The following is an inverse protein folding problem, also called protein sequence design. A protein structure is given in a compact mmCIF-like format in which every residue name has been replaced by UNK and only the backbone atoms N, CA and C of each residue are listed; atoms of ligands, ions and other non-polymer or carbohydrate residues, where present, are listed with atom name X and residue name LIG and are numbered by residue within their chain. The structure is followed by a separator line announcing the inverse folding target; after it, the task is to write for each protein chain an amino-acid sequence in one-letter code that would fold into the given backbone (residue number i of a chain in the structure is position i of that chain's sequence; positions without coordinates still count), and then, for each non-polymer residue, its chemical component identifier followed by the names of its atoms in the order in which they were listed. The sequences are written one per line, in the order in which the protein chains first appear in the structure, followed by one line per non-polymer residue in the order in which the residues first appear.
data_IF_250388729569
#
_entry.id   IF_250388729569
#
_cell.length_a   1.000
_cell.length_b   1.000
_cell.length_c   1.000
_cell.angle_alpha   90.00
_cell.angle_beta   90.00
_cell.angle_gamma   90.00
#
_symmetry.space_group_name_H-M   'P 1'
#
loop_
_entity.id
_entity.type
_entity.pdbx_description
1 polymer ?
#
# COMPACT_ATOMS: atom_id res chain seq x y z
N UNK A 1 19.74 11.96 -4.12
CA UNK A 1 18.25 12.23 -3.69
C UNK A 1 18.16 11.32 -2.61
N UNK A 2 17.99 9.64 -2.90
CA UNK A 2 16.60 9.30 -1.90
C UNK A 2 17.40 9.30 -0.65
N UNK A 3 18.69 9.44 -1.03
CA UNK A 3 19.55 9.55 0.91
C UNK A 3 19.67 10.38 1.14
N UNK A 4 19.66 11.78 0.83
CA UNK A 4 19.65 13.03 0.79
C UNK A 4 18.60 13.86 1.86
N UNK A 5 17.27 13.31 1.21
CA UNK A 5 16.09 14.14 2.03
C UNK A 5 15.86 13.22 3.18
N UNK A 6 16.36 11.89 3.48
CA UNK A 6 16.42 11.26 4.76
C UNK A 6 17.01 11.59 5.54
N UNK A 7 18.25 12.02 5.32
CA UNK A 7 18.96 12.69 5.99
C UNK A 7 18.75 14.30 6.10
N UNK A 8 18.12 15.04 5.73
CA UNK A 8 17.75 16.14 6.22
C UNK A 8 16.47 16.44 7.30
N UNK A 9 15.34 14.75 7.07
CA UNK A 9 14.32 14.40 8.32
C UNK A 9 15.60 14.01 9.26
N UNK A 10 15.92 13.21 9.07
CA UNK A 10 16.81 12.86 10.34
C UNK A 10 17.54 13.52 11.50
N UNK A 11 18.41 14.63 10.42
CA UNK A 11 18.41 15.76 11.26
C UNK A 11 17.47 17.04 12.31
N UNK A 12 16.47 16.82 11.48
CA UNK A 12 14.86 17.54 12.30
C UNK A 12 15.00 17.11 13.43
N UNK A 13 14.63 15.11 13.32
CA UNK A 13 14.02 14.55 14.47
C UNK A 13 15.38 14.40 15.51
N UNK A 14 16.51 14.32 14.67
CA UNK A 14 17.42 14.40 16.19
C UNK A 14 17.89 15.73 16.89
N UNK A 15 17.44 17.22 16.39
CA UNK A 15 17.53 17.93 16.91
C UNK A 15 15.98 17.88 17.45
N UNK A 16 15.26 17.96 17.80
CA UNK A 16 14.21 17.44 18.46
C UNK A 16 14.57 16.69 19.86
N UNK A 17 14.90 15.40 19.79
CA UNK A 17 15.45 14.75 20.45
C UNK A 17 17.00 15.60 21.29
N UNK A 18 17.69 16.26 20.75
CA UNK A 18 19.03 16.51 21.30
C UNK A 18 17.76 17.97 22.54
N UNK A 19 16.92 18.50 22.02
CA UNK A 19 16.08 19.39 22.74
C UNK A 19 15.30 18.40 24.12
N UNK A 20 14.65 17.44 23.66
CA UNK A 20 14.04 16.75 24.76
C UNK A 20 15.11 16.28 25.91
N UNK A 21 16.33 15.99 25.39
CA UNK A 21 17.35 15.24 25.94
C UNK A 21 18.07 16.46 27.38
N UNK A 22 18.17 17.75 26.55
CA UNK A 22 18.34 18.97 27.52
C UNK A 22 17.43 19.52 28.65
N UNK A 23 15.80 19.08 28.40
CA UNK A 23 15.06 19.65 29.14
C UNK A 23 14.66 18.72 29.77
N UNK A 24 15.16 17.40 29.88
CA UNK A 24 15.35 15.97 30.57
C UNK A 24 16.68 15.82 31.67
N UNK A 25 17.56 17.15 31.64
CA UNK A 25 19.15 16.97 31.81
C UNK A 25 19.89 15.36 31.96
N UNK A 26 19.37 14.77 30.65
CA UNK A 26 20.04 13.50 29.89
C UNK A 26 20.70 13.74 28.64
N UNK A 27 21.95 13.01 28.50
CA UNK A 27 22.38 13.23 27.49
C UNK A 27 22.67 12.01 26.43
N UNK A 28 22.84 12.50 25.71
CA UNK A 28 22.59 11.14 23.94
C UNK A 28 23.49 10.25 24.61
N UNK A 29 23.50 9.19 24.63
CA UNK A 29 24.02 8.59 24.61
C UNK A 29 24.17 7.10 23.66
N UNK A 30 24.73 6.26 23.21
CA UNK A 30 24.56 5.32 22.52
C UNK A 30 24.06 3.80 23.28
N UNK A 31 23.06 2.87 23.14
CA UNK A 31 22.18 2.12 24.00
C UNK A 31 23.50 1.10 24.30
N UNK A 32 23.24 0.41 25.76
CA UNK A 32 24.27 -0.36 26.13
C UNK A 32 24.38 -2.06 24.75
N UNK A 33 25.36 -2.30 24.75
CA UNK A 33 25.71 -3.71 23.51
C UNK A 33 25.69 -4.73 24.47
N UNK A 34 25.45 -6.27 24.04
CA UNK A 34 25.43 -7.13 24.77
C UNK A 34 26.75 -7.77 23.97
N UNK A 35 27.56 -8.82 24.28
CA UNK A 35 29.15 -9.60 23.32
C UNK A 35 28.25 -10.41 21.92
N UNK A 36 26.62 -10.26 22.54
CA UNK A 36 25.93 -11.18 21.03
C UNK A 36 25.06 -10.79 20.74
N UNK A 37 24.41 -10.03 20.10
CA UNK A 37 22.98 -9.57 19.50
C UNK A 37 22.64 -10.52 18.50
N UNK A 38 21.64 -10.90 18.42
CA UNK A 38 21.09 -12.04 16.97
C UNK A 38 20.06 -11.08 16.26
N UNK A 39 19.43 -10.35 17.43
CA UNK A 39 18.00 -9.88 16.60
C UNK A 39 18.04 -8.20 16.63
N UNK A 40 18.89 -7.53 16.65
CA UNK A 40 19.30 -6.07 16.41
C UNK A 40 20.54 -5.52 15.91
N UNK A 41 20.16 -4.81 15.09
CA UNK A 41 21.94 -4.38 14.28
C UNK A 41 22.27 -3.18 15.32
N UNK A 42 23.63 -4.00 15.39
CA UNK A 42 24.83 -2.69 16.44
C UNK A 42 26.30 -2.70 15.46
N UNK A 43 26.01 -1.79 14.41
CA UNK A 43 27.04 -1.50 13.13
C UNK A 43 28.04 -0.33 14.43
N UNK A 44 29.08 -0.45 13.54
CA UNK A 44 30.06 0.42 14.65
C UNK A 44 29.73 2.16 14.49
N UNK A 45 29.59 2.95 15.05
CA UNK A 45 29.59 4.32 14.88
C UNK A 45 30.73 5.25 15.74
N UNK A 46 30.91 5.92 15.14
CA UNK A 46 31.77 7.04 15.92
C UNK A 46 30.86 8.34 16.99
N UNK A 47 30.03 8.81 16.72
CA UNK A 47 29.30 9.24 17.87
C UNK A 47 27.52 7.97 17.52
N UNK A 48 27.09 9.02 18.77
CA UNK A 48 25.50 8.73 19.73
C UNK A 48 24.78 8.99 18.09
N UNK A 49 24.52 9.84 17.45
CA UNK A 49 23.92 10.31 16.41
C UNK A 49 24.39 9.65 15.30
N UNK A 50 25.46 9.14 14.84
CA UNK A 50 25.94 8.08 13.95
C UNK A 50 25.05 7.23 14.18
N UNK A 51 24.95 5.96 15.13
CA UNK A 51 24.82 4.99 16.07
C UNK A 51 23.04 4.95 15.69
N UNK A 52 22.77 5.97 15.61
CA UNK A 52 21.30 6.07 15.74
C UNK A 52 20.36 6.31 14.38
N UNK A 53 21.07 6.59 13.70
CA UNK A 53 21.17 6.72 12.30
C UNK A 53 21.37 5.64 11.69
N UNK A 54 22.64 4.44 11.53
CA UNK A 54 22.95 3.55 10.98
C UNK A 54 21.76 2.05 11.72
N UNK A 55 21.52 2.35 12.90
CA UNK A 55 21.07 1.05 13.93
C UNK A 55 19.27 0.99 14.14
N UNK A 56 19.17 2.02 14.06
CA UNK A 56 17.50 2.42 14.06
C UNK A 56 17.29 3.08 13.23
N UNK A 57 17.53 3.98 12.34
CA UNK A 57 16.76 4.83 11.48
C UNK A 57 16.28 4.38 10.17
N UNK A 58 17.49 4.15 9.41
CA UNK A 58 17.56 3.12 8.03
C UNK A 58 16.98 1.95 8.16
N UNK A 59 16.93 0.89 9.31
CA UNK A 59 16.61 -0.20 9.58
C UNK A 59 15.12 -0.07 9.24
N UNK A 60 14.28 1.08 10.10
CA UNK A 60 12.97 1.16 10.50
C UNK A 60 12.28 1.25 8.88
N UNK A 61 13.03 2.51 8.43
CA UNK A 61 12.53 2.96 7.13
C UNK A 61 12.71 2.15 6.22
N UNK A 62 14.06 1.28 6.03
CA UNK A 62 13.90 0.55 5.37
C UNK A 62 13.00 -0.88 5.21
N UNK A 63 12.53 -1.07 6.61
CA UNK A 63 11.36 -2.19 6.99
C UNK A 63 10.37 -1.52 6.43
N UNK A 64 9.56 0.04 6.46
CA UNK A 64 8.77 0.45 6.36
C UNK A 64 8.35 0.51 4.92
N UNK A 65 9.48 0.84 4.21
CA UNK A 65 9.64 0.77 2.90
C UNK A 65 9.20 -0.33 2.18
N UNK A 66 10.22 -1.48 3.07
CA UNK A 66 9.99 -2.84 2.77
C UNK A 66 8.48 -3.20 2.66
N UNK A 67 7.91 -2.73 3.99
CA UNK A 67 6.51 -3.73 4.82
C UNK A 67 5.58 -2.74 3.06
N UNK A 68 5.78 -1.02 2.96
CA UNK A 68 4.35 -0.68 1.94
C UNK A 68 5.19 -1.79 0.65
N UNK A 69 6.07 -1.71 0.11
CA UNK A 69 6.48 -2.13 -1.16
C UNK A 69 5.51 -4.07 -1.12
N UNK A 70 5.71 -4.65 0.00
CA UNK A 70 4.97 -5.91 -0.24
C UNK A 70 3.58 -5.80 -0.02
N UNK A 71 2.85 -4.77 0.64
CA UNK A 71 1.50 -4.49 0.47
C UNK A 71 1.04 -4.13 -0.35
N UNK A 72 1.73 -3.02 -0.82
CA UNK A 72 1.13 -2.48 -2.37
C UNK A 72 1.79 -3.33 -3.17
N UNK A 73 1.70 -5.08 -3.63
CA UNK A 73 2.55 -5.44 -5.11
C UNK A 73 1.39 -4.62 -5.94
N UNK A 74 2.22 -5.11 -7.24
CA UNK A 74 1.96 -4.59 -8.49
C UNK A 74 0.61 -4.93 -8.81
N UNK A 75 -0.28 -6.04 -8.95
CA UNK A 75 -1.72 -6.24 -8.75
C UNK A 75 -2.29 -5.06 -7.89
N UNK A 76 -1.99 -4.56 -6.40
CA UNK A 76 -2.76 -3.54 -5.74
C UNK A 76 -2.48 -2.11 -6.99
N UNK A 77 -1.73 -2.23 -7.50
CA UNK A 77 -0.89 -0.59 -8.67
C UNK A 77 -1.57 -1.08 -9.61
N UNK A 78 -2.35 -1.96 -9.82
CA UNK A 78 -2.90 -1.66 -11.28
C UNK A 78 -4.45 -2.00 -11.02
N UNK A 79 -4.81 -2.64 -9.72
CA UNK A 79 -6.12 -2.32 -9.16
C UNK A 79 -6.13 -0.83 -8.92
N UNK A 80 -5.52 0.03 -7.99
CA UNK A 80 -5.10 1.55 -8.39
C UNK A 80 -5.72 2.23 -9.20
N UNK A 81 -4.83 2.09 -10.44
CA UNK A 81 -4.77 2.47 -11.57
C UNK A 81 -6.26 2.55 -12.07
N UNK A 82 -7.04 1.67 -11.99
CA UNK A 82 -8.30 1.20 -12.21
C UNK A 82 -9.61 2.30 -11.59
N UNK A 83 -9.27 2.74 -10.65
CA UNK A 83 -9.68 3.73 -9.69
C UNK A 83 -10.03 5.23 -10.21
N UNK A 84 -9.07 5.74 -11.64
CA UNK A 84 -9.32 6.32 -12.45
C UNK A 84 -10.68 6.75 -13.04
N UNK A 85 -11.66 5.28 -13.20
CA UNK A 85 -12.88 5.26 -13.68
C UNK A 85 -14.07 5.99 -12.75
N UNK A 86 -13.30 5.76 -11.56
CA UNK A 86 -14.63 6.61 -11.02
C UNK A 86 -14.74 7.72 -11.22
N UNK A 87 -16.33 8.59 -11.57
CA UNK A 87 -16.56 9.47 -12.30
C UNK A 87 -15.90 10.72 -12.03
N UNK A 88 -16.04 10.75 -9.91
CA UNK A 88 -14.96 11.88 -9.41
C UNK A 88 -14.05 12.08 -9.88
N UNK A 89 -13.15 11.23 -10.23
CA UNK A 89 -11.61 11.42 -10.55
C UNK A 89 -11.53 11.59 -11.97
N UNK A 90 -12.12 11.08 -13.10
CA UNK A 90 -12.41 11.06 -14.00
C UNK A 90 -11.47 12.54 -14.91
N UNK A 91 -12.00 13.52 -14.55
CA UNK A 91 -11.71 15.15 -15.14
C UNK A 91 -10.05 15.36 -15.38
N UNK A 92 -9.28 15.42 -14.10
CA UNK A 92 -7.61 15.30 -14.68
C UNK A 92 -6.61 13.98 -15.02
N UNK A 93 -7.59 13.33 -15.29
CA UNK A 93 -7.14 11.46 -15.50
C UNK A 93 -7.13 11.48 -17.16
N UNK A 94 -5.96 10.70 -17.68
CA UNK A 94 -5.57 10.51 -18.87
C UNK A 94 -6.20 8.71 -19.62
N UNK A 95 -6.17 8.58 -20.91
CA UNK A 95 -6.08 7.17 -21.06
C UNK A 95 -4.86 6.38 -20.86
N UNK A 96 -3.67 7.16 -20.63
CA UNK A 96 -2.46 6.85 -20.19
C UNK A 96 -1.99 5.91 -19.09
N UNK A 97 -2.68 6.51 -17.89
CA UNK A 97 -2.75 6.03 -16.48
C UNK A 97 -3.45 4.74 -16.36
N UNK A 98 -4.31 4.46 -17.31
CA UNK A 98 -4.92 3.25 -17.62
C UNK A 98 -4.52 2.08 -17.84
N UNK A 99 -3.36 1.95 -18.89
CA UNK A 99 -2.67 1.27 -19.72
C UNK A 99 -2.20 0.15 -19.41
N UNK A 100 -1.48 0.37 -17.85
CA UNK A 100 -0.84 -0.68 -17.55
C UNK A 100 -1.74 -1.75 -16.84
N UNK A 101 -2.93 -1.47 -16.66
CA UNK A 101 -3.84 -2.14 -15.98
C UNK A 101 -4.92 -2.49 -17.10
N UNK A 102 -4.80 -1.91 -18.16
CA UNK A 102 -5.73 -2.83 -19.40
C UNK A 102 -5.24 -4.20 -19.54
N UNK A 103 -3.72 -4.05 -19.70
CA UNK A 103 -2.32 -4.87 -20.22
C UNK A 103 -2.53 -6.00 -19.01
N UNK A 104 -2.66 -5.95 -17.61
CA UNK A 104 -2.90 -6.43 -17.10
C UNK A 104 -3.94 -7.30 -16.88
N UNK A 105 -5.46 -6.47 -17.09
CA UNK A 105 -6.74 -7.20 -16.80
C UNK A 105 -7.05 -7.72 -18.24
N UNK A 106 -6.26 -7.59 -19.70
CA UNK A 106 -6.48 -8.01 -21.27
C UNK A 106 -7.70 -9.23 -20.88
N UNK A 107 -6.88 -10.44 -20.30
CA UNK A 107 -7.98 -11.65 -20.50
C UNK A 107 -9.20 -11.86 -19.79
N UNK A 108 -9.22 -10.49 -19.60
CA UNK A 108 -10.91 -10.81 -18.75
C UNK A 108 -11.39 -9.50 -19.33
N UNK A 109 -11.21 -8.65 -20.37
CA UNK A 109 -11.74 -7.64 -21.21
C UNK A 109 -13.21 -8.31 -22.09
N UNK A 110 -13.94 -7.90 -22.45
CA UNK A 110 -15.10 -8.90 -23.17
C UNK A 110 -14.31 -8.51 -24.64
N UNK A 111 -13.99 -6.84 -24.74
CA UNK A 111 -13.40 -6.44 -26.65
C UNK A 111 -12.25 -5.56 -25.75
N UNK A 112 -10.86 -5.57 -25.81
CA UNK A 112 -9.82 -4.79 -25.20
C UNK A 112 -9.37 -3.87 -26.18
N UNK A 113 -9.86 -3.88 -27.54
CA UNK A 113 -9.40 -3.35 -28.37
C UNK A 113 -10.26 -1.94 -28.26
N UNK A 114 -11.18 -1.93 -28.03
CA UNK A 114 -12.47 -0.54 -28.14
C UNK A 114 -12.31 -0.37 -26.91
N UNK A 115 -11.57 -0.33 -25.78
CA UNK A 115 -11.43 0.30 -24.41
C UNK A 115 -10.84 1.67 -24.59
N UNK A 116 -9.76 1.63 -25.19
CA UNK A 116 -10.40 3.57 -25.67
C UNK A 116 -10.93 4.31 -25.89
N UNK A 117 -11.60 3.91 -27.16
CA UNK A 117 -12.79 4.92 -27.49
C UNK A 117 -14.06 4.55 -26.26
N UNK A 118 -14.24 3.51 -26.32
CA UNK A 118 -15.03 3.44 -24.95
C UNK A 118 -15.08 4.21 -23.40
N UNK A 119 -13.58 4.52 -22.98
CA UNK A 119 -13.18 5.32 -22.23
C UNK A 119 -13.27 6.53 -22.23
N UNK A 120 -13.32 7.24 -23.69
CA UNK A 120 -13.34 8.63 -23.97
C UNK A 120 -14.81 8.78 -24.13
N UNK A 121 -15.26 8.22 -24.39
CA UNK A 121 -16.92 8.27 -24.56
C UNK A 121 -17.66 7.86 -22.93
N UNK A 122 -17.27 7.27 -21.87
CA UNK A 122 -17.20 7.37 -20.73
C UNK A 122 -17.18 8.68 -20.20
N UNK A 123 -15.81 9.27 -20.06
CA UNK A 123 -15.41 10.78 -19.78
C UNK A 123 -16.23 11.33 -19.91
N UNK A 124 -16.54 11.64 -21.25
CA UNK A 124 -17.46 12.43 -21.91
C UNK A 124 -18.88 12.69 -21.21
N UNK A 125 -19.16 11.25 -20.75
CA UNK A 125 -20.70 11.15 -20.17
C UNK A 125 -20.69 11.72 -19.19
N UNK A 126 -19.48 11.82 -18.28
CA UNK A 126 -19.76 12.02 -16.63
C UNK A 126 -19.23 13.32 -16.57
N UNK A 127 -18.45 13.78 -18.04
CA UNK A 127 -17.94 15.26 -17.80
C UNK A 127 -19.48 16.16 -18.12
N UNK A 128 -20.19 15.57 -18.90
CA UNK A 128 -21.61 16.34 -18.95
C UNK A 128 -22.13 16.28 -18.16
N UNK A 129 -22.11 15.40 -17.03
CA UNK A 129 -23.24 15.29 -16.01
C UNK A 129 -22.35 16.58 -14.46
N UNK A 130 -23.01 17.41 -13.67
CA UNK A 130 -22.70 17.80 -12.49
C UNK A 130 -21.95 17.42 -11.49
N UNK A 131 -20.77 17.80 -11.16
CA UNK A 131 -19.51 17.00 -10.49
C UNK A 131 -20.62 16.47 -9.11
N UNK A 132 -21.47 17.09 -8.95
CA UNK A 132 -21.77 16.57 -7.61
C UNK A 132 -22.93 14.95 -7.67
N UNK A 133 -22.95 14.81 -8.85
CA UNK A 133 -24.16 13.72 -9.19
C UNK A 133 -23.22 12.51 -10.02
N UNK A 134 -21.98 13.12 -9.74
CA UNK A 134 -20.68 11.39 -10.09
C UNK A 134 -20.52 11.30 -9.02
N UNK A 135 -20.72 9.49 -9.31
CA UNK A 135 -19.85 8.56 -8.67
C UNK A 135 -19.08 8.78 -8.06
N UNK A 136 -18.54 8.89 -6.38
CA UNK A 136 -17.44 9.02 -5.83
C UNK A 136 -16.67 7.66 -5.25
N UNK A 137 -17.76 6.88 -5.60
CA UNK A 137 -17.27 5.15 -4.93
C UNK A 137 -17.83 4.37 -6.53
N UNK A 138 -16.40 3.13 -6.59
CA UNK A 138 -16.44 2.26 -7.29
C UNK A 138 -17.75 1.03 -7.30
N UNK A 139 -18.69 1.22 -6.34
CA UNK A 139 -19.85 0.37 -6.45
C UNK A 139 -20.86 1.39 -6.89
N UNK A 140 -20.62 2.21 -6.48
CA UNK A 140 -22.01 3.12 -7.38
C UNK A 140 -21.45 3.18 -8.51
N UNK A 141 -20.07 3.72 -9.09
CA UNK A 141 -19.75 3.43 -10.44
C UNK A 141 -20.02 2.58 -11.49
N UNK A 142 -19.80 1.47 -10.56
CA UNK A 142 -20.13 0.34 -11.64
C UNK A 142 -21.76 -0.37 -11.47
N UNK A 143 -23.00 0.19 -10.35
CA UNK A 143 -23.89 0.23 -10.48
C UNK A 143 -24.45 1.03 -11.69
N UNK A 144 -24.09 2.52 -11.58
CA UNK A 144 -24.50 3.19 -12.45
C UNK A 144 -23.80 3.11 -14.24
N UNK A 145 -22.78 1.87 -14.21
CA UNK A 145 -22.49 1.88 -15.49
C UNK A 145 -23.13 0.86 -16.61
N UNK A 146 -23.76 1.49 -17.64
CA UNK A 146 -24.40 0.46 -18.69
C UNK A 146 -23.85 -0.35 -19.47
N UNK A 147 -23.75 -1.72 -19.10
CA UNK A 147 -22.90 -2.96 -19.45
C UNK A 147 -23.27 -3.13 -20.98
N UNK A 148 -24.13 -2.28 -21.72
CA UNK A 148 -24.24 -2.10 -23.01
C UNK A 148 -23.34 -1.52 -23.68
N UNK A 149 -23.46 -0.31 -23.03
CA UNK A 149 -22.45 0.81 -23.87
C UNK A 149 -21.08 0.52 -23.63
N UNK A 150 -20.97 0.47 -22.29
CA UNK A 150 -19.16 0.08 -21.59
C UNK A 150 -19.14 -1.16 -20.99
N UNK A 151 -19.13 -2.22 -21.85
CA UNK A 151 -18.61 -3.81 -21.34
C UNK A 151 -17.49 -3.60 -20.85
N UNK A 152 -15.99 -2.77 -21.13
CA UNK A 152 -15.10 -3.03 -21.05
C UNK A 152 -14.94 -2.37 -19.62
N UNK A 153 -15.04 -1.01 -19.68
CA UNK A 153 -15.06 -0.46 -17.91
C UNK A 153 -16.08 -1.02 -16.99
N UNK A 154 -17.25 -1.38 -17.34
CA UNK A 154 -18.08 -2.03 -16.35
C UNK A 154 -17.21 -3.50 -15.77
N UNK A 155 -16.75 -4.45 -16.28
CA UNK A 155 -15.58 -5.44 -16.45
C UNK A 155 -14.40 -4.93 -15.45
N UNK A 156 -14.20 -3.52 -15.40
CA UNK A 156 -12.73 -3.34 -14.92
C UNK A 156 -13.09 -2.62 -13.57
N UNK A 157 -14.28 -1.41 -13.98
CA UNK A 157 -15.27 -1.63 -12.28
C UNK A 157 -15.44 -2.57 -11.48
N UNK A 158 -15.73 -3.79 -11.66
CA UNK A 158 -16.27 -4.63 -11.22
C UNK A 158 -15.24 -5.69 -10.63
N UNK A 159 -14.10 -5.56 -11.31
CA UNK A 159 -12.75 -6.27 -11.04
C UNK A 159 -12.18 -5.14 -9.69
N UNK A 160 -12.32 -3.95 -9.42
CA UNK A 160 -11.83 -3.06 -8.67
C UNK A 160 -13.09 -3.10 -7.52
N UNK A 161 -13.94 -3.49 -7.80
CA UNK A 161 -15.30 -3.12 -6.20
C UNK A 161 -14.76 -4.74 -5.77
N UNK A 162 -14.35 -5.60 -6.60
CA UNK A 162 -14.35 -7.05 -5.87
C UNK A 162 -12.74 -7.14 -4.88
N UNK A 163 -11.68 -5.89 -5.43
CA UNK A 163 -10.60 -6.41 -4.92
C UNK A 163 -10.47 -5.51 -3.37
N UNK A 164 -10.56 -6.11 -2.60
CA UNK A 164 -9.86 -5.82 -1.41
C UNK A 164 -8.49 -4.60 -1.08
N UNK A 165 -8.83 -3.85 -1.09
CA UNK A 165 -7.95 -2.57 -1.65
C UNK A 165 -7.14 -3.21 -0.08
N UNK A 166 -7.67 -3.58 0.92
CA UNK A 166 -6.71 -3.85 1.73
C UNK A 166 -6.77 -5.14 1.90
N UNK A 167 -5.67 -5.76 2.25
CA UNK A 167 -5.12 -7.09 2.91
C UNK A 167 -5.44 -7.30 4.21
N UNK A 168 -6.16 -6.34 4.97
CA UNK A 168 -6.06 -5.88 6.55
C UNK A 168 -6.80 -6.78 7.40
N UNK A 169 -8.16 -7.42 6.39
CA UNK A 169 -9.15 -8.80 7.01
C UNK A 169 -8.33 -9.80 6.89
N UNK A 170 -7.61 -10.36 6.00
CA UNK A 170 -6.67 -11.34 5.88
C UNK A 170 -5.65 -11.31 6.88
N UNK A 171 -4.55 -10.40 7.49
CA UNK A 171 -3.70 -10.11 8.08
C UNK A 171 -4.19 -9.98 9.44
N UNK A 172 -5.59 -9.73 9.83
CA UNK A 172 -6.44 -9.90 11.50
C UNK A 172 -6.62 -11.13 11.46
N UNK A 173 -6.84 -12.25 10.46
CA UNK A 173 -7.08 -13.61 10.31
C UNK A 173 -5.77 -14.13 11.18
N UNK A 174 -4.98 -14.18 10.26
CA UNK A 174 -3.15 -14.54 9.83
C UNK A 174 -2.55 -14.24 11.39
N UNK A 175 -3.18 -13.15 12.09
CA UNK A 175 -2.47 -12.68 13.80
C UNK A 175 -3.23 -13.54 14.38
N UNK A 176 -4.50 -13.72 14.82
CA UNK A 176 -5.32 -14.24 15.34
C UNK A 176 -4.97 -16.19 15.12
N UNK A 177 -4.62 -16.76 13.86
CA UNK A 177 -4.01 -18.02 13.71
C UNK A 177 -2.90 -18.06 14.36
N UNK A 178 -1.69 -16.81 14.22
CA UNK A 178 -0.40 -16.84 14.57
C UNK A 178 -0.36 -17.11 15.97
N UNK A 179 -1.54 -16.11 16.43
CA UNK A 179 -1.51 -16.56 18.33
C UNK A 179 -1.76 -17.72 18.38
N UNK A 180 -3.00 -18.84 17.73
CA UNK A 180 -3.13 -19.73 18.27
C UNK A 180 -2.09 -20.47 18.18
N UNK A 181 -1.31 -20.71 17.45
CA UNK A 181 -0.18 -21.54 16.65
C UNK A 181 0.72 -21.37 17.96
N UNK A 182 1.40 -20.05 18.42
CA UNK A 182 2.29 -19.51 19.17
C UNK A 182 1.71 -20.15 20.74
N UNK A 183 0.67 -19.73 20.85
CA UNK A 183 0.12 -20.08 22.78
C UNK A 183 -0.10 -21.55 22.21
N UNK A 184 -0.40 -22.95 21.49
CA UNK A 184 -0.27 -23.68 21.76
C UNK A 184 0.51 -24.78 21.46
N UNK A 185 1.34 -23.99 20.74
CA UNK A 185 3.33 -24.27 21.15
C UNK A 185 2.91 -25.54 19.70
N UNK A 186 2.42 -25.40 18.61
CA UNK A 186 1.51 -26.74 17.79
C UNK A 186 2.62 -26.85 16.83
N UNK A 187 3.29 -27.77 17.14
CA UNK A 187 3.84 -28.86 15.69
C UNK A 187 2.98 -29.21 14.55
N UNK A 188 1.85 -28.34 14.64
CA UNK A 188 0.58 -28.55 13.91
C UNK A 188 1.13 -28.75 12.25
N UNK A 189 0.23 -29.87 11.67
CA UNK A 189 0.77 -29.75 10.43
C UNK A 189 -0.31 -28.91 9.39
N UNK A 190 -0.14 -27.94 8.30
CA UNK A 190 -0.74 -27.19 7.73
C UNK A 190 -1.90 -27.89 7.80
N UNK A 191 -2.56 -28.68 6.98
CA UNK A 191 -3.64 -29.67 6.95
C UNK A 191 -4.54 -29.48 8.22
N UNK A 192 -3.99 -30.02 9.29
CA UNK A 192 -4.87 -29.56 10.21
C UNK A 192 -5.31 -27.98 10.65
N UNK A 193 -4.45 -27.46 10.44
CA UNK A 193 -4.45 -26.10 11.18
C UNK A 193 -5.93 -25.47 9.57
N UNK A 194 -5.53 -25.51 8.68
CA UNK A 194 -6.35 -25.14 7.90
C UNK A 194 -8.08 -25.94 8.04
N UNK A 195 -7.98 -27.10 8.62
CA UNK A 195 -9.60 -27.59 8.81
C UNK A 195 -9.93 -27.13 9.91
N UNK A 196 -9.38 -26.47 10.93
CA UNK A 196 -9.64 -25.92 12.61
C UNK A 196 -9.89 -24.21 11.75
N UNK A 197 -9.37 -23.27 11.00
CA UNK A 197 -9.48 -22.36 10.45
C UNK A 197 -10.28 -21.50 9.56
N UNK A 198 -10.92 -22.89 8.53
CA UNK A 198 -11.66 -22.55 7.37
C UNK A 198 -12.94 -23.18 7.51
#
# INVERSE_FOLDING_TARGET
MRNEKLNEEYGEILSEVKQLCELSGTQLTVMRGVGRQMYRPNAPAQTPEEYYRVNLFIPIMDHFIVSLTNRFSAHQWMAYNVSILIPSMIEHKSFDDLKDSIIFYEAYLPSPHLIKEEFQLYKRKWLNEAPEDRPNNAIDAYVRCNGTFFPNIKVLLQIYAMLPVTTATGERSFSTLKLVKTYLRSTMSANRLNGLAM
#
